data_IF_783350296552
#
_entry.id   IF_783350296552
#
_cell.length_a   1.000
_cell.length_b   1.000
_cell.length_c   1.000
_cell.angle_alpha   90.00
_cell.angle_beta   90.00
_cell.angle_gamma   90.00
#
_symmetry.space_group_name_H-M   'P 1'
#
loop_
_entity.id
_entity.type
_entity.pdbx_description
1 polymer ?
#
# COMPACT_ATOMS: atom_id res chain seq x y z
N UNK A 1 4.60 26.83 -5.10
CA UNK A 1 3.37 26.33 -5.60
C UNK A 1 3.21 24.54 -4.72
N UNK A 2 2.35 24.28 -5.21
CA UNK A 2 1.92 22.83 -4.00
C UNK A 2 2.77 21.93 -5.36
N UNK A 3 3.06 20.81 -4.54
CA UNK A 3 4.11 19.85 -5.32
C UNK A 3 2.47 18.76 -6.31
N UNK A 4 2.34 18.81 -7.79
CA UNK A 4 1.26 18.10 -8.47
C UNK A 4 2.21 16.54 -8.74
N UNK A 5 1.79 15.38 -8.54
CA UNK A 5 2.62 14.25 -8.69
C UNK A 5 1.90 14.19 -10.38
N UNK A 6 2.66 14.17 -11.44
CA UNK A 6 2.15 13.65 -12.68
C UNK A 6 1.53 12.27 -12.80
N UNK A 7 1.90 11.49 -12.35
CA UNK A 7 1.34 10.00 -12.54
C UNK A 7 0.28 9.37 -11.31
N UNK A 8 -0.37 10.73 -10.33
CA UNK A 8 -1.38 10.24 -9.41
C UNK A 8 -2.61 9.71 -10.03
N UNK A 9 -2.80 9.66 -11.05
CA UNK A 9 -3.99 9.37 -11.80
C UNK A 9 -4.05 7.79 -11.79
N UNK A 10 -2.71 7.58 -12.22
CA UNK A 10 -2.22 6.16 -12.34
C UNK A 10 -2.01 5.61 -11.15
N UNK A 11 -1.72 5.95 -10.39
CA UNK A 11 -1.54 5.59 -8.87
C UNK A 11 -2.31 4.93 -8.56
N UNK A 12 -3.24 5.79 -8.70
CA UNK A 12 -5.09 5.81 -7.64
C UNK A 12 -5.53 4.67 -8.02
N UNK A 13 -5.46 4.45 -9.93
CA UNK A 13 -6.03 3.24 -10.73
C UNK A 13 -5.39 2.23 -10.32
N UNK A 14 -4.13 2.28 -10.03
CA UNK A 14 -3.03 0.99 -9.71
C UNK A 14 -3.62 0.17 -8.27
N UNK A 15 -3.94 1.49 -7.55
CA UNK A 15 -4.33 1.10 -5.70
C UNK A 15 -5.68 0.49 -6.04
N UNK A 16 -6.71 1.24 -6.84
CA UNK A 16 -7.97 0.44 -6.77
C UNK A 16 -7.75 -0.87 -7.48
N UNK A 17 -7.07 -1.16 -8.52
CA UNK A 17 -6.82 -2.76 -8.86
C UNK A 17 -6.68 -3.37 -8.16
N UNK A 18 -5.67 -3.15 -7.37
CA UNK A 18 -4.87 -4.02 -6.14
C UNK A 18 -6.05 -4.40 -5.09
N UNK A 19 -7.03 -3.39 -5.29
CA UNK A 19 -7.83 -3.15 -4.04
C UNK A 19 -9.28 -3.89 -4.44
N UNK A 20 -9.36 -4.15 -5.44
CA UNK A 20 -10.34 -5.04 -6.53
C UNK A 20 -9.67 -6.57 -6.43
N UNK A 21 -8.73 -6.80 -6.41
CA UNK A 21 -7.92 -7.91 -6.41
C UNK A 21 -7.61 -8.60 -5.28
N UNK A 22 -7.79 -7.45 -4.22
CA UNK A 22 -7.94 -8.18 -2.48
C UNK A 22 -9.20 -8.70 -2.48
N UNK A 23 -10.49 -8.11 -2.98
CA UNK A 23 -11.66 -8.38 -2.77
C UNK A 23 -11.16 -10.08 -3.53
N UNK A 24 -11.06 -10.29 -3.83
CA UNK A 24 -11.42 -11.75 -4.89
C UNK A 24 -10.50 -12.42 -4.19
N UNK A 25 -9.18 -11.97 -3.50
CA UNK A 25 -8.77 -13.52 -2.42
C UNK A 25 -9.21 -13.49 -1.72
N UNK A 26 -10.15 -12.29 -0.91
CA UNK A 26 -11.06 -12.97 0.35
C UNK A 26 -12.07 -13.80 -0.06
N UNK A 27 -12.62 -13.35 -1.35
CA UNK A 27 -13.74 -14.24 -1.42
C UNK A 27 -13.02 -16.04 -2.03
N UNK A 28 -11.65 -15.91 -2.31
CA UNK A 28 -11.58 -17.44 -2.83
C UNK A 28 -11.14 -17.64 -1.20
N UNK A 29 -10.81 -16.98 -0.45
CA UNK A 29 -10.67 -17.70 0.96
C UNK A 29 -11.56 -18.03 1.95
N UNK A 30 -12.50 -17.44 1.78
CA UNK A 30 -13.98 -17.44 2.30
C UNK A 30 -14.40 -18.81 1.66
N UNK A 31 -14.51 -19.48 0.61
CA UNK A 31 -14.50 -20.64 -0.15
C UNK A 31 -13.83 -21.61 -0.03
N UNK A 32 -12.83 -21.92 0.23
CA UNK A 32 -11.71 -22.52 1.06
C UNK A 32 -12.25 -23.01 2.56
N UNK A 33 -12.80 -21.54 3.43
CA UNK A 33 -13.50 -22.06 4.57
C UNK A 33 -14.83 -22.83 4.63
N UNK A 34 -15.56 -22.20 3.80
CA UNK A 34 -16.87 -23.04 3.54
C UNK A 34 -16.49 -23.96 2.85
N UNK A 35 -15.70 -24.77 2.42
CA UNK A 35 -15.17 -26.32 1.74
C UNK A 35 -14.87 -26.79 2.98
N UNK A 36 -13.88 -26.22 3.98
CA UNK A 36 -13.56 -26.95 5.41
C UNK A 36 -14.31 -27.06 5.98
N UNK A 37 -15.42 -26.36 6.12
CA UNK A 37 -16.52 -26.08 7.68
C UNK A 37 -17.63 -27.63 7.28
N UNK A 38 -17.19 -27.62 5.59
CA UNK A 38 -18.73 -28.77 5.31
C UNK A 38 -17.91 -30.47 5.61
N UNK A 39 -16.69 -30.21 5.28
CA UNK A 39 -15.85 -31.12 5.78
C UNK A 39 -15.61 -31.58 7.56
N UNK A 40 -15.76 -30.62 8.11
CA UNK A 40 -15.74 -30.77 9.42
C UNK A 40 -16.80 -31.48 9.87
N UNK A 41 -17.80 -30.76 9.30
CA UNK A 41 -19.41 -30.91 9.82
C UNK A 41 -19.49 -32.69 9.48
N UNK A 42 -19.28 -32.59 8.18
CA UNK A 42 -19.27 -34.52 7.66
C UNK A 42 -18.42 -35.51 8.41
N UNK A 43 -17.16 -35.33 9.07
CA UNK A 43 -16.23 -35.73 9.55
C UNK A 43 -16.84 -36.18 11.44
N UNK A 44 -17.56 -35.10 11.77
CA UNK A 44 -18.36 -34.89 13.08
C UNK A 44 -19.13 -35.90 13.01
N UNK A 45 -19.91 -35.87 12.22
CA UNK A 45 -21.17 -36.94 11.75
C UNK A 45 -21.04 -38.12 11.45
N UNK A 46 -20.32 -38.74 10.88
CA UNK A 46 -19.04 -39.69 10.99
C UNK A 46 -18.78 -40.42 12.16
N UNK A 47 -18.25 -39.18 13.03
CA UNK A 47 -17.90 -39.42 14.04
C UNK A 47 -18.94 -39.80 15.30
N UNK A 48 -19.61 -39.32 14.91
CA UNK A 48 -21.07 -39.31 16.45
C UNK A 48 -22.12 -40.84 15.78
N UNK A 49 -22.26 -41.03 14.27
CA UNK A 49 -22.59 -42.02 14.10
C UNK A 49 -22.02 -43.16 14.35
N UNK A 50 -20.40 -43.43 13.85
CA UNK A 50 -19.76 -44.41 14.76
C UNK A 50 -19.32 -44.38 16.15
N UNK A 51 -19.99 -43.76 17.35
CA UNK A 51 -20.48 -43.90 18.69
C UNK A 51 -21.74 -44.43 19.21
N UNK A 52 -22.64 -44.06 17.90
CA UNK A 52 -23.66 -44.56 17.85
C UNK A 52 -24.54 -45.99 17.45
N UNK A 53 -23.58 -46.45 17.25
CA UNK A 53 -23.65 -47.96 16.06
C UNK A 53 -23.47 -48.81 17.32
N UNK A 54 -22.49 -48.46 18.26
CA UNK A 54 -22.37 -49.52 19.67
C UNK A 54 -23.31 -49.59 20.55
N UNK A 55 -24.60 -48.51 20.70
CA UNK A 55 -25.88 -49.02 20.91
C UNK A 55 -27.21 -48.95 20.22
N UNK A 56 -26.74 -49.21 19.21
CA UNK A 56 -28.04 -49.05 17.67
C UNK A 56 -28.35 -50.42 17.84
N UNK A 57 -29.27 -51.05 17.96
CA UNK A 57 -30.23 -52.09 17.11
C UNK A 57 -29.44 -52.84 16.09
N UNK A 58 -29.39 -54.36 16.21
CA UNK A 58 -28.49 -54.73 15.12
C UNK A 58 -28.98 -54.76 14.01
N UNK A 59 -30.43 -54.93 13.58
CA UNK A 59 -31.21 -54.80 12.21
C UNK A 59 -30.77 -53.20 12.02
N UNK A 60 -30.14 -52.31 12.50
CA UNK A 60 -30.08 -50.76 11.96
C UNK A 60 -28.27 -50.35 11.07
N UNK A 61 -27.45 -51.53 11.39
CA UNK A 61 -26.11 -52.01 11.77
C UNK A 61 -25.88 -51.74 10.38
N UNK A 62 -26.37 -52.40 9.25
CA UNK A 62 -26.00 -51.75 8.40
C UNK A 62 -26.38 -50.74 7.65
N UNK A 63 -27.21 -50.06 7.94
CA UNK A 63 -27.60 -49.05 7.20
C UNK A 63 -26.57 -47.72 7.89
N UNK A 64 -26.24 -47.73 9.44
CA UNK A 64 -25.31 -46.68 9.45
C UNK A 64 -23.86 -46.93 8.88
N UNK A 65 -23.10 -48.37 8.82
CA UNK A 65 -22.34 -48.26 7.73
C UNK A 65 -22.57 -47.96 6.28
N UNK A 66 -23.28 -48.45 5.31
CA UNK A 66 -23.85 -48.15 4.48
C UNK A 66 -23.50 -46.38 4.21
N UNK A 67 -24.39 -45.42 5.37
CA UNK A 67 -24.72 -44.05 5.07
C UNK A 67 -23.05 -43.65 5.62
N UNK A 68 -22.30 -44.10 6.52
CA UNK A 68 -20.68 -43.57 7.27
C UNK A 68 -19.88 -43.95 5.53
N UNK A 69 -19.65 -44.91 4.56
CA UNK A 69 -18.99 -45.04 3.92
C UNK A 69 -19.96 -44.20 2.66
N UNK A 70 -21.24 -43.62 2.62
CA UNK A 70 -21.54 -42.59 1.73
C UNK A 70 -20.93 -40.82 2.16
N UNK A 71 -20.86 -40.55 3.36
CA UNK A 71 -20.42 -39.56 4.04
C UNK A 71 -19.26 -39.75 3.95
N UNK A 72 -17.98 -40.47 4.13
CA UNK A 72 -17.05 -40.35 3.65
C UNK A 72 -16.11 -40.30 2.19
N UNK A 73 -16.76 -41.10 1.18
CA UNK A 73 -17.26 -40.03 -0.12
C UNK A 73 -17.46 -39.30 -0.32
N UNK A 74 -18.31 -38.51 -0.03
CA UNK A 74 -18.76 -37.34 0.08
C UNK A 74 -17.32 -36.41 0.97
N UNK A 75 -16.39 -37.12 1.86
CA UNK A 75 -15.30 -36.25 2.26
C UNK A 75 -14.15 -36.22 1.38
N UNK A 76 -14.44 -37.03 1.10
CA UNK A 76 -12.98 -37.54 -0.24
C UNK A 76 -13.53 -36.33 -1.33
N UNK A 77 -14.63 -36.66 -1.73
CA UNK A 77 -14.87 -35.56 -3.11
C UNK A 77 -14.76 -33.58 -2.74
N UNK A 78 -15.00 -33.49 -1.66
CA UNK A 78 -14.88 -32.21 -0.71
C UNK A 78 -12.94 -32.10 -0.68
N UNK A 79 -12.99 -33.20 0.01
CA UNK A 79 -11.39 -32.48 -0.23
C UNK A 79 -10.49 -32.41 -1.23
N UNK A 80 -10.78 -33.26 -2.32
CA UNK A 80 -10.03 -32.63 -3.71
C UNK A 80 -10.54 -31.09 -4.15
N UNK A 81 -12.17 -30.96 -3.93
CA UNK A 81 -12.55 -29.37 -3.97
C UNK A 81 -11.58 -28.65 -3.22
N UNK A 82 -11.23 -28.83 -2.19
CA UNK A 82 -10.64 -27.75 -0.72
C UNK A 82 -9.23 -27.97 -2.35
N UNK A 83 -8.78 -28.33 -2.18
CA UNK A 83 -7.50 -28.30 -2.77
C UNK A 83 -7.44 -27.53 -3.98
N UNK A 84 -8.34 -27.77 -5.07
CA UNK A 84 -8.85 -26.39 -6.41
C UNK A 84 -8.73 -25.71 -6.07
N UNK A 85 -9.70 -25.29 -4.73
CA UNK A 85 -10.34 -23.85 -4.25
C UNK A 85 -8.69 -23.41 -3.33
N UNK A 86 -7.62 -23.95 -2.68
CA UNK A 86 -6.80 -23.65 -2.63
C UNK A 86 -5.47 -23.17 -3.24
N UNK A 87 -5.45 -24.14 -4.61
CA UNK A 87 -4.17 -23.99 -5.78
C UNK A 87 -5.32 -22.27 -6.55
N UNK A 88 -6.29 -22.42 -6.47
CA UNK A 88 -6.96 -20.78 -7.44
C UNK A 88 -6.52 -19.76 -5.92
N UNK A 89 -6.81 -20.28 -4.47
CA UNK A 89 -6.44 -19.11 -3.92
C UNK A 89 -4.86 -18.51 -3.74
N UNK A 90 -4.23 -19.30 -3.94
CA UNK A 90 -2.71 -18.86 -4.67
C UNK A 90 -2.69 -18.50 -5.53
N UNK A 91 -3.04 -18.92 -7.07
CA UNK A 91 -3.06 -18.02 -8.16
C UNK A 91 -3.65 -16.57 -7.91
N UNK A 92 -4.66 -15.87 -7.55
CA UNK A 92 -4.90 -15.12 -6.71
C UNK A 92 -4.38 -13.75 -5.98
N UNK A 93 -3.21 -14.96 -5.25
CA UNK A 93 -2.55 -13.88 -4.08
C UNK A 93 -1.54 -14.22 -4.73
N UNK A 94 -0.96 -14.80 -6.01
CA UNK A 94 -0.12 -14.34 -7.12
C UNK A 94 -0.02 -13.04 -7.69
N UNK A 95 -0.91 -13.18 -8.24
CA UNK A 95 -1.65 -11.91 -9.06
C UNK A 95 -1.67 -10.54 -7.65
N UNK A 96 -2.01 -10.43 -6.47
CA UNK A 96 -2.38 -9.27 -5.69
C UNK A 96 -0.78 -8.79 -5.49
N UNK A 97 0.07 -10.03 -5.14
CA UNK A 97 1.27 -9.60 -4.95
C UNK A 97 1.94 -9.00 -6.51
N UNK A 98 1.78 -9.17 -7.49
CA UNK A 98 2.52 -8.26 -8.40
C UNK A 98 2.20 -6.76 -8.34
N UNK A 99 0.66 -6.94 -8.25
CA UNK A 99 -0.47 -5.84 -8.14
C UNK A 99 0.30 -4.82 -7.28
N UNK A 100 0.40 -5.21 -6.00
CA UNK A 100 1.24 -4.85 -4.69
C UNK A 100 2.78 -3.98 -5.68
N UNK A 101 3.50 -5.26 -5.71
CA UNK A 101 5.16 -4.87 -6.30
C UNK A 101 4.92 -3.16 -7.41
N UNK A 102 3.85 -3.31 -8.21
CA UNK A 102 3.51 -2.34 -9.22
C UNK A 102 3.05 -0.77 -8.78
N UNK A 103 2.07 -0.84 -7.41
CA UNK A 103 1.88 0.39 -6.84
C UNK A 103 3.22 0.57 -5.75
N UNK A 104 3.88 -0.11 -5.20
CA UNK A 104 4.97 0.07 -4.61
C UNK A 104 6.15 0.82 -5.66
N UNK A 105 6.11 0.80 -5.98
CA UNK A 105 6.98 1.14 -7.49
C UNK A 105 6.58 2.59 -7.71
N UNK A 106 5.69 2.75 -7.84
CA UNK A 106 4.90 3.90 -8.19
C UNK A 106 5.15 4.81 -6.88
N UNK A 107 4.76 4.77 -5.71
CA UNK A 107 4.96 5.23 -4.38
C UNK A 107 6.08 5.69 -4.25
N UNK A 108 7.33 4.92 -4.53
CA UNK A 108 8.57 5.29 -3.72
C UNK A 108 9.06 6.37 -5.33
N UNK A 109 8.83 6.37 -6.74
CA UNK A 109 8.64 6.98 -7.57
C UNK A 109 8.10 8.41 -7.41
N UNK A 110 6.62 8.67 -6.70
CA UNK A 110 6.32 10.05 -6.01
C UNK A 110 7.25 10.28 -4.91
N UNK A 111 7.82 9.86 -3.68
CA UNK A 111 8.46 10.01 -2.86
C UNK A 111 10.01 10.97 -3.85
N UNK A 112 10.74 10.13 -4.29
CA UNK A 112 12.05 10.81 -4.89
C UNK A 112 11.48 12.49 -5.85
N UNK A 113 10.20 12.01 -6.53
CA UNK A 113 10.10 13.12 -7.09
C UNK A 113 9.28 14.45 -6.35
N UNK A 114 8.95 14.02 -4.63
CA UNK A 114 8.53 15.30 -3.95
C UNK A 114 10.02 15.44 -3.54
N UNK A 115 10.88 14.92 -3.56
CA UNK A 115 12.05 15.33 -2.71
C UNK A 115 13.06 16.39 -3.87
N UNK A 116 12.75 15.84 -4.92
CA UNK A 116 13.76 17.04 -6.06
C UNK A 116 12.89 17.84 -6.05
N UNK A 117 11.44 17.95 -5.61
CA UNK A 117 11.04 19.14 -6.31
C UNK A 117 11.29 19.95 -4.96
N UNK A 118 11.54 19.50 -3.50
CA UNK A 118 11.63 19.84 -1.94
C UNK A 118 12.77 21.08 -2.48
N UNK A 119 13.87 19.89 -3.52
CA UNK A 119 15.67 20.60 -3.24
C UNK A 119 15.32 21.88 -4.11
N UNK A 120 14.34 21.77 -5.24
CA UNK A 120 14.53 22.74 -6.09
C UNK A 120 13.29 24.01 -5.59
N UNK A 121 12.81 24.41 -4.79
CA UNK A 121 12.35 24.84 -4.22
C UNK A 121 12.94 25.46 -3.07
N UNK A 122 13.66 24.93 -2.34
CA UNK A 122 15.03 25.20 -1.41
C UNK A 122 16.48 26.06 -1.79
N UNK A 123 16.84 25.76 -3.07
CA UNK A 123 17.52 26.15 -4.05
C UNK A 123 16.87 27.51 -4.51
N UNK A 124 15.80 27.53 -5.38
CA UNK A 124 15.46 29.21 -5.53
C UNK A 124 14.96 29.89 -4.83
N UNK A 125 14.72 29.14 -3.57
CA UNK A 125 14.44 30.44 -2.36
C UNK A 125 15.83 30.65 -1.57
N UNK A 126 17.04 29.67 -1.69
CA UNK A 126 18.60 30.24 -1.51
C UNK A 126 18.91 31.45 -2.70
N UNK A 127 18.20 30.93 -3.90
CA UNK A 127 18.74 31.91 -4.80
C UNK A 127 18.41 33.22 -4.57
N UNK A 128 16.79 33.42 -4.40
CA UNK A 128 16.43 34.83 -4.03
C UNK A 128 16.62 35.69 -2.79
N UNK A 129 17.03 34.56 -1.64
CA UNK A 129 17.91 35.36 -0.70
C UNK A 129 19.22 35.98 -0.93
N UNK A 130 20.00 35.54 -1.85
CA UNK A 130 21.32 35.57 -2.02
C UNK A 130 20.97 36.92 -2.68
N UNK A 131 20.00 36.90 -3.55
CA UNK A 131 19.77 38.61 -4.85
C UNK A 131 19.90 39.62 -3.68
N UNK A 132 18.70 39.12 -2.75
CA UNK A 132 18.03 40.18 -1.80
C UNK A 132 19.43 40.61 -0.90
N UNK A 133 20.03 39.60 -0.60
CA UNK A 133 21.46 40.21 0.35
C UNK A 133 22.19 41.18 -0.50
N UNK A 134 22.71 40.43 -1.66
CA UNK A 134 23.25 41.84 -2.99
C UNK A 134 22.54 43.04 -2.80
N UNK A 135 21.75 43.21 -3.42
CA UNK A 135 20.99 44.46 -3.59
C UNK A 135 21.19 45.48 -1.86
N UNK A 136 21.11 44.57 -0.99
CA UNK A 136 21.10 45.39 0.39
C UNK A 136 22.50 45.43 1.02
N UNK A 137 23.46 44.54 0.40
CA UNK A 137 25.07 45.10 0.83
C UNK A 137 25.40 46.37 -0.29
N UNK A 138 25.21 46.53 -1.51
CA UNK A 138 25.17 47.19 -2.82
C UNK A 138 24.68 48.21 -2.48
N UNK A 139 23.22 48.50 -1.94
CA UNK A 139 22.70 49.63 -1.56
C UNK A 139 23.37 50.14 0.07
N UNK A 140 23.90 49.67 1.23
CA UNK A 140 24.44 49.97 1.82
C UNK A 140 25.75 50.42 1.61
N UNK A 141 27.00 49.47 0.71
CA UNK A 141 28.02 50.48 -0.19
C UNK A 141 27.47 52.10 -0.82
N UNK A 142 26.73 51.92 -0.99
CA UNK A 142 26.40 53.07 -2.29
C UNK A 142 26.24 54.68 -1.13
N UNK A 143 25.17 54.01 -0.07
CA UNK A 143 25.45 55.02 1.33
C UNK A 143 26.61 55.49 1.86
N UNK A 144 27.46 54.39 2.20
CA UNK A 144 28.89 54.67 2.70
C UNK A 144 29.53 55.54 2.12
N UNK A 145 29.53 54.90 0.17
CA UNK A 145 30.32 55.90 -0.55
C UNK A 145 29.52 57.64 -0.60
N UNK A 146 28.05 58.00 -0.82
CA UNK A 146 27.69 58.74 -0.59
C UNK A 146 28.12 59.62 1.07
N UNK A 147 27.72 59.42 2.60
CA UNK A 147 28.41 59.85 3.15
C UNK A 147 29.81 60.09 3.58
N UNK A 148 30.69 59.77 2.38
CA UNK A 148 32.14 59.90 2.03
C UNK A 148 32.14 61.18 1.70
N UNK A 149 31.58 61.11 0.49
CA UNK A 149 31.39 62.32 -0.56
C UNK A 149 31.43 63.25 0.24
N UNK A 150 29.95 63.38 0.90
CA UNK A 150 29.69 64.45 1.72
C UNK A 150 30.24 64.86 2.84
N UNK A 151 31.09 63.85 3.41
CA UNK A 151 32.20 65.04 4.99
C UNK A 151 33.57 65.15 3.54
N UNK A 152 33.86 64.86 2.38
CA UNK A 152 34.92 65.26 2.16
C UNK A 152 34.68 66.39 1.44
N UNK A 153 33.03 66.72 0.94
CA UNK A 153 32.66 68.45 0.63
C UNK A 153 32.26 69.04 1.62
N UNK A 154 32.15 68.77 3.08
CA UNK A 154 32.32 69.74 4.12
C UNK A 154 33.76 69.68 4.43
N UNK A 155 34.55 68.92 4.47
CA UNK A 155 35.82 69.42 4.81
C UNK A 155 36.65 70.19 3.90
N UNK A 156 36.28 70.24 3.00
CA UNK A 156 36.83 70.92 1.68
C UNK A 156 36.57 72.48 2.20
N UNK A 157 34.76 72.67 2.44
CA UNK A 157 34.47 74.39 2.72
C UNK A 157 35.28 74.50 4.36
N UNK A 158 35.40 74.16 4.99
CA UNK A 158 36.34 73.72 6.53
C UNK A 158 37.95 74.72 6.35
N UNK A 159 38.58 73.88 5.21
CA UNK A 159 40.04 74.32 5.11
C UNK A 159 40.24 75.44 4.02
N UNK A 160 38.82 76.00 3.76
CA UNK A 160 38.88 76.80 2.52
C UNK A 160 38.64 78.08 2.95
N UNK A 161 38.53 78.70 4.52
CA UNK A 161 38.58 80.05 5.11
C UNK A 161 39.82 80.32 5.51
#
# INVERSE_FOLDING_TARGET
>A
MPFKYRLDKVLKYRIQKRDEQLNVVIEAQKEVQRIQAEIDKNKNSVALLRKTIYSAHHTLMENYDNYIKHLDEIIAQLEIKKQEAIDRLNEEKEKLAELEKAVKVLEKHKEKMLEQYKEEEKKAEMKILNEVAGQKHYAKMQEKIREQLEEDEEGMLENGN
#
